data_IF_163110899461
#
_entry.id   IF_163110899461
#
_cell.length_a   1.000
_cell.length_b   1.000
_cell.length_c   1.000
_cell.angle_alpha   90.00
_cell.angle_beta   90.00
_cell.angle_gamma   90.00
#
_symmetry.space_group_name_H-M   'P 1'
#
loop_
_entity.id
_entity.type
_entity.pdbx_description
1 polymer ?
#
# COMPACT_ATOMS: atom_id res chain seq x y z
N UNK A 1 -9.38 4.73 -9.42
CA UNK A 1 -7.71 4.50 -9.93
C UNK A 1 -7.69 2.82 -9.78
N UNK A 2 -7.47 2.25 -11.14
CA UNK A 2 -7.08 0.77 -10.56
C UNK A 2 -5.70 0.63 -10.79
N UNK A 3 -5.93 -0.41 -9.43
CA UNK A 3 -4.79 -1.17 -9.09
C UNK A 3 -5.26 -2.18 -9.45
N UNK A 4 -3.84 -2.77 -10.45
CA UNK A 4 -3.70 -4.12 -10.97
C UNK A 4 -3.60 -5.07 -9.60
N UNK A 5 -4.02 -6.00 -9.40
CA UNK A 5 -3.47 -6.92 -8.34
C UNK A 5 -2.56 -7.82 -9.12
N UNK A 6 -1.54 -7.58 -7.61
CA UNK A 6 0.01 -7.78 -7.84
C UNK A 6 -0.01 -9.32 -8.15
N UNK A 7 -1.10 -9.66 -7.41
CA UNK A 7 -1.49 -11.33 -7.19
C UNK A 7 -2.84 -11.49 -8.17
N UNK A 8 -2.86 -12.40 -9.40
CA UNK A 8 -3.83 -12.66 -9.91
C UNK A 8 -5.16 -13.05 -8.62
N UNK A 9 -6.52 -13.06 -9.21
CA UNK A 9 -7.40 -13.28 -8.01
C UNK A 9 -7.64 -15.24 -8.42
N UNK A 10 -7.46 -15.27 -9.69
CA UNK A 10 -6.99 -16.53 -9.97
C UNK A 10 -6.41 -17.39 -9.72
N UNK A 11 -5.24 -16.65 -8.71
CA UNK A 11 -4.11 -17.64 -8.62
C UNK A 11 -4.16 -17.74 -7.33
N UNK A 12 -5.00 -17.41 -6.35
CA UNK A 12 -5.24 -17.82 -5.04
C UNK A 12 -6.73 -19.09 -5.12
N UNK A 13 -6.10 -20.02 -4.89
CA UNK A 13 -6.84 -21.24 -4.70
C UNK A 13 -7.34 -21.71 -3.89
N UNK A 14 -8.66 -23.03 -3.43
CA UNK A 14 -9.58 -22.48 -2.20
C UNK A 14 -9.32 -21.98 -0.61
N UNK A 15 -10.67 -22.29 -0.80
CA UNK A 15 -10.67 -21.69 1.54
C UNK A 15 -9.59 -22.31 2.38
N UNK A 16 -9.38 -23.85 2.23
CA UNK A 16 -7.81 -24.23 2.80
C UNK A 16 -6.86 -23.41 2.69
N UNK A 17 -6.28 -22.44 1.85
CA UNK A 17 -4.80 -21.33 1.70
C UNK A 17 -5.23 -19.81 1.87
N UNK A 18 -6.78 -19.46 2.17
CA UNK A 18 -6.53 -18.23 3.43
C UNK A 18 -6.28 -18.95 5.01
N UNK A 19 -7.00 -19.60 5.38
CA UNK A 19 -6.48 -20.47 6.75
C UNK A 19 -4.89 -20.12 7.10
N UNK A 20 -4.28 -20.70 6.18
CA UNK A 20 -2.51 -20.85 6.18
C UNK A 20 -2.09 -19.31 5.91
N UNK A 21 -2.47 -18.63 4.97
CA UNK A 21 -1.83 -17.31 4.69
C UNK A 21 -2.31 -16.63 5.76
N UNK A 22 -3.08 -16.54 6.47
CA UNK A 22 -3.52 -15.72 7.86
C UNK A 22 -3.18 -15.82 8.89
N UNK A 23 -2.74 -17.57 8.96
CA UNK A 23 -1.97 -18.07 10.21
C UNK A 23 -0.35 -17.21 9.98
N UNK A 24 -0.26 -16.87 9.20
CA UNK A 24 1.48 -16.14 8.66
C UNK A 24 1.27 -14.74 9.17
N UNK A 25 0.44 -14.28 9.65
CA UNK A 25 0.20 -12.53 10.16
C UNK A 25 0.26 -12.49 11.13
N UNK A 26 1.55 -11.85 11.66
CA UNK A 26 2.08 -11.43 12.97
C UNK A 26 1.31 -10.86 13.88
N UNK A 27 1.01 -11.40 14.77
CA UNK A 27 -0.16 -10.76 16.39
C UNK A 27 0.25 -9.42 16.54
N UNK A 28 -0.31 -8.28 16.71
CA UNK A 28 0.17 -6.70 16.90
C UNK A 28 -0.64 -6.64 18.51
N UNK A 29 -0.09 -6.50 19.00
CA UNK A 29 -0.99 -5.84 20.64
C UNK A 29 -2.35 -5.07 20.76
N UNK A 30 -2.95 -6.14 21.11
CA UNK A 30 -4.47 -5.89 21.36
C UNK A 30 -4.27 -4.47 22.37
N UNK A 31 -5.32 -3.39 21.90
CA UNK A 31 -5.23 -2.70 22.86
C UNK A 31 -6.78 -2.82 23.30
N UNK A 32 -6.51 -3.14 24.71
CA UNK A 32 -7.50 -3.51 25.17
C UNK A 32 -9.23 -2.31 25.75
N UNK A 33 -9.99 -2.45 25.35
CA UNK A 33 -11.01 -1.63 25.67
C UNK A 33 -12.12 -2.05 26.74
N UNK A 34 -11.69 -2.40 28.17
CA UNK A 34 -12.66 -3.07 29.10
C UNK A 34 -13.99 -2.91 29.51
N UNK A 35 -14.51 -1.62 28.62
CA UNK A 35 -16.08 -1.82 28.54
C UNK A 35 -17.28 -1.88 27.61
N UNK A 36 -18.01 -3.05 27.49
CA UNK A 36 -19.13 -2.75 26.15
C UNK A 36 -18.79 -3.92 25.77
N UNK A 37 -19.80 -4.38 24.61
CA UNK A 37 -20.01 -5.72 23.77
C UNK A 37 -18.56 -5.66 22.86
N UNK A 38 -17.34 -6.72 22.81
CA UNK A 38 -16.50 -6.72 22.20
C UNK A 38 -16.52 -6.42 20.83
N UNK A 39 -16.19 -5.07 20.65
CA UNK A 39 -15.86 -5.16 19.16
C UNK A 39 -15.35 -5.86 18.24
N UNK A 40 -15.43 -6.37 16.63
CA UNK A 40 -14.89 -7.08 16.38
C UNK A 40 -13.97 -6.80 16.08
N UNK A 41 -13.07 -8.26 15.67
CA UNK A 41 -11.54 -8.07 15.85
C UNK A 41 -10.60 -7.24 14.83
N UNK A 42 -9.54 -6.62 15.44
CA UNK A 42 -9.00 -5.55 14.45
C UNK A 42 -8.37 -6.50 13.19
N UNK A 43 -8.03 -7.59 13.91
CA UNK A 43 -7.23 -8.59 12.89
C UNK A 43 -8.25 -9.42 12.61
N UNK A 44 -9.87 -9.27 12.47
CA UNK A 44 -10.55 -9.42 11.23
C UNK A 44 -10.67 -8.87 10.25
N UNK A 45 -11.25 -7.41 10.88
CA UNK A 45 -11.11 -6.51 10.13
C UNK A 45 -9.84 -6.25 8.99
N UNK A 46 -8.64 -6.35 9.60
CA UNK A 46 -7.52 -6.71 8.74
C UNK A 46 -7.47 -7.49 7.52
N UNK A 47 -7.89 -8.79 7.97
CA UNK A 47 -7.47 -10.10 7.27
C UNK A 47 -9.00 -9.83 6.30
N UNK A 48 -9.92 -9.28 6.81
CA UNK A 48 -10.80 -8.70 5.53
C UNK A 48 -10.78 -7.84 4.71
N UNK A 49 -9.73 -6.46 4.75
CA UNK A 49 -9.30 -5.53 3.79
C UNK A 49 -7.97 -6.69 2.83
N UNK A 50 -7.13 -7.49 3.76
CA UNK A 50 -6.06 -7.98 2.87
C UNK A 50 -7.30 -9.32 2.32
N UNK A 51 -8.01 -9.83 1.85
CA UNK A 51 -9.08 -10.54 1.63
C UNK A 51 -9.26 -9.86 0.15
N UNK A 52 -10.02 -8.76 0.90
CA UNK A 52 -10.34 -7.13 -0.35
C UNK A 52 -10.12 -7.35 -1.45
N UNK A 53 -8.37 -7.09 -1.24
CA UNK A 53 -7.12 -6.73 -1.92
C UNK A 53 -6.36 -7.65 -2.84
N UNK A 54 -7.10 -8.88 -2.22
CA UNK A 54 -6.17 -10.60 -2.82
C UNK A 54 -7.18 -10.52 -3.71
N UNK A 55 -8.84 -10.21 -3.68
CA UNK A 55 -10.02 -10.83 -4.75
C UNK A 55 -10.12 -9.78 -5.48
N UNK A 56 -9.10 -8.44 -5.55
CA UNK A 56 -9.39 -7.38 -6.69
C UNK A 56 -10.53 -6.98 -6.35
N UNK A 57 -10.88 -6.68 -4.85
CA UNK A 57 -12.69 -6.01 -4.42
C UNK A 57 -11.95 -4.28 -4.76
N UNK A 58 -12.68 -3.78 -5.30
CA UNK A 58 -12.60 -2.00 -5.13
C UNK A 58 -13.41 -1.18 -3.87
N UNK A 59 -13.97 -1.54 -3.58
CA UNK A 59 -15.87 -0.80 -2.98
C UNK A 59 -15.48 -1.48 -1.47
N UNK A 60 -15.39 -0.82 0.22
CA UNK A 60 -16.11 -1.39 0.72
C UNK A 60 -17.63 -2.20 0.74
N UNK A 61 -18.16 -1.46 0.30
CA UNK A 61 -19.52 -2.04 -0.15
C UNK A 61 -19.66 -3.41 -0.68
N UNK A 62 -18.59 -3.62 -1.48
CA UNK A 62 -18.48 -4.92 -2.52
C UNK A 62 -17.80 -5.70 -1.61
N UNK A 63 -16.90 -5.75 -0.64
CA UNK A 63 -16.91 -6.33 0.54
C UNK A 63 -17.49 -7.32 1.73
N UNK A 64 -18.60 -5.98 1.68
CA UNK A 64 -19.24 -6.16 2.46
C UNK A 64 -20.44 -7.50 2.24
N UNK A 65 -21.05 -7.25 0.43
CA UNK A 65 -21.54 -8.08 -0.16
C UNK A 65 -20.76 -9.44 -0.22
N UNK A 66 -19.84 -9.46 -0.63
CA UNK A 66 -18.86 -10.72 -0.73
C UNK A 66 -19.16 -11.62 0.19
N UNK A 67 -19.10 -10.66 1.05
CA UNK A 67 -18.69 -12.01 2.97
C UNK A 67 -20.03 -12.05 3.15
N UNK A 68 -21.21 -11.77 2.87
CA UNK A 68 -22.45 -12.26 2.93
C UNK A 68 -22.52 -12.87 2.41
N UNK A 69 -22.56 -13.27 0.86
CA UNK A 69 -22.71 -13.96 0.08
C UNK A 69 -21.92 -15.05 0.31
N UNK A 70 -20.33 -15.33 0.91
CA UNK A 70 -19.98 -16.04 0.69
C UNK A 70 -19.47 -16.28 2.34
N UNK A 71 -20.26 -17.20 3.11
CA UNK A 71 -20.30 -16.80 4.99
C UNK A 71 -19.26 -18.16 4.87
N UNK A 72 -19.05 -19.03 3.92
CA UNK A 72 -17.54 -19.93 4.22
C UNK A 72 -15.98 -19.00 4.42
N UNK A 73 -15.87 -18.05 4.00
CA UNK A 73 -14.99 -17.05 4.00
C UNK A 73 -14.83 -16.70 5.33
N UNK A 74 -16.13 -16.59 5.92
CA UNK A 74 -16.11 -15.67 7.65
C UNK A 74 -15.40 -16.42 8.43
N UNK A 75 -14.73 -17.66 8.41
CA UNK A 75 -14.02 -18.52 9.18
C UNK A 75 -12.50 -17.92 9.50
N UNK A 76 -12.25 -18.49 7.81
CA UNK A 76 -10.43 -17.86 7.81
C UNK A 76 -10.35 -16.82 8.30
N UNK A 77 -11.23 -15.54 7.81
CA UNK A 77 -11.10 -14.31 8.43
C UNK A 77 -11.30 -14.32 9.95
N UNK A 78 -11.90 -15.09 11.22
CA UNK A 78 -11.49 -15.06 12.14
C UNK A 78 -13.51 -14.78 12.73
N UNK A 79 -14.57 -14.32 11.41
CA UNK A 79 -15.44 -13.43 11.82
C UNK A 79 -16.25 -15.12 11.54
N UNK A 80 -17.57 -15.00 12.40
CA UNK A 80 -18.43 -15.98 12.75
C UNK A 80 -19.31 -16.15 11.63
N UNK A 81 -19.39 -17.37 10.62
CA UNK A 81 -20.24 -17.39 9.51
C UNK A 81 -21.79 -17.39 9.87
N UNK A 82 -22.13 -17.51 11.34
CA UNK A 82 -23.81 -17.54 10.96
C UNK A 82 -24.03 -15.93 11.73
N UNK A 83 -23.41 -15.23 11.55
CA UNK A 83 -23.65 -13.50 12.05
C UNK A 83 -23.48 -12.60 10.93
N UNK A 84 -24.23 -11.59 11.03
CA UNK A 84 -23.56 -10.40 10.03
C UNK A 84 -22.27 -10.29 9.96
N UNK A 85 -21.69 -9.96 8.49
CA UNK A 85 -20.41 -9.47 8.02
C UNK A 85 -19.72 -8.00 9.04
N UNK A 86 -19.07 -7.54 8.56
CA UNK A 86 -18.35 -6.30 9.53
C UNK A 86 -19.42 -5.46 8.09
N UNK A 87 -20.01 -4.15 8.51
CA UNK A 87 -20.48 -3.63 7.21
C UNK A 87 -19.34 -2.72 6.67
N UNK A 88 -19.20 -2.04 5.94
CA UNK A 88 -18.88 -1.55 4.82
C UNK A 88 -17.71 0.15 6.00
N UNK A 89 -19.15 0.19 7.06
CA UNK A 89 -18.30 1.76 7.65
C UNK A 89 -18.01 1.31 8.99
N UNK A 90 -17.74 -0.45 9.04
CA UNK A 90 -17.09 -0.78 10.27
C UNK A 90 -15.58 -0.77 9.67
N UNK A 91 -15.43 -1.44 8.48
CA UNK A 91 -13.82 -1.42 7.69
C UNK A 91 -13.64 0.20 7.34
N UNK A 92 -14.58 0.97 6.93
CA UNK A 92 -14.10 2.38 7.29
C UNK A 92 -13.49 2.96 7.85
N UNK A 93 -14.12 2.95 9.49
CA UNK A 93 -14.03 3.14 10.68
C UNK A 93 -12.13 2.90 11.29
N UNK A 94 -12.26 1.07 10.71
CA UNK A 94 -10.93 1.07 11.33
C UNK A 94 -9.92 1.81 10.44
N UNK A 95 -10.21 1.64 9.18
CA UNK A 95 -8.88 2.36 8.16
C UNK A 95 -8.82 4.02 8.87
N UNK A 96 -9.66 4.59 9.12
CA UNK A 96 -9.49 6.27 10.21
C UNK A 96 -8.30 5.99 11.33
N UNK A 97 -9.50 4.57 12.11
CA UNK A 97 -8.72 4.83 13.52
C UNK A 97 -7.34 3.93 13.74
N UNK A 98 -6.70 3.45 12.68
CA UNK A 98 -5.58 2.80 12.70
C UNK A 98 -4.83 3.42 11.34
N UNK A 99 -3.50 4.22 12.06
CA UNK A 99 -2.65 5.04 11.25
C UNK A 99 -2.04 4.52 10.20
N UNK A 100 -0.96 5.05 9.68
CA UNK A 100 -0.34 4.00 8.67
C UNK A 100 0.86 3.08 9.20
N UNK A 101 1.07 3.86 10.33
CA UNK A 101 2.47 3.72 11.29
C UNK A 101 1.52 1.97 11.71
N UNK A 102 0.67 1.45 12.01
CA UNK A 102 -0.01 0.26 12.13
C UNK A 102 0.00 -0.68 10.91
N UNK A 103 -0.21 -0.57 9.82
CA UNK A 103 0.19 -1.49 8.71
C UNK A 103 1.75 -1.54 8.54
N UNK A 104 2.38 -0.71 8.68
CA UNK A 104 4.04 -0.55 8.65
C UNK A 104 4.43 -1.55 9.37
N UNK A 105 3.89 -1.38 10.87
CA UNK A 105 4.40 -2.72 11.37
C UNK A 105 4.42 -3.66 11.52
N UNK A 106 3.17 -4.36 11.00
CA UNK A 106 3.00 -5.60 10.11
C UNK A 106 3.65 -5.66 9.03
N UNK A 107 3.83 -4.64 8.01
CA UNK A 107 4.99 -5.28 7.00
C UNK A 107 6.32 -5.17 7.35
N UNK A 108 6.70 -4.50 8.65
CA UNK A 108 7.94 -4.96 9.23
C UNK A 108 8.51 -6.10 9.41
N UNK A 109 7.13 -6.62 10.48
CA UNK A 109 7.29 -7.78 11.00
C UNK A 109 7.52 -9.01 10.34
N UNK A 110 6.42 -8.77 9.08
CA UNK A 110 6.56 -10.05 7.81
C UNK A 110 7.76 -9.65 7.00
N UNK A 111 8.26 -8.67 6.64
CA UNK A 111 9.32 -8.47 6.27
C UNK A 111 10.64 -9.00 6.82
N UNK A 112 10.60 -9.29 7.95
CA UNK A 112 11.83 -9.67 9.30
C UNK A 112 11.53 -10.97 9.05
N UNK A 113 10.60 -11.60 9.38
CA UNK A 113 10.09 -13.12 8.87
C UNK A 113 10.86 -13.48 7.58
N UNK A 114 10.60 -12.79 6.71
CA UNK A 114 11.08 -13.23 5.09
C UNK A 114 12.64 -13.42 5.91
N UNK A 115 13.53 -12.62 5.81
CA UNK A 115 14.93 -12.04 5.77
C UNK A 115 15.28 -13.73 7.02
N UNK A 116 14.62 -13.86 8.10
CA UNK A 116 14.85 -14.97 8.33
C UNK A 116 15.35 -16.06 8.11
N UNK A 117 14.05 -16.28 7.64
CA UNK A 117 13.71 -17.54 6.71
C UNK A 117 14.49 -17.87 5.28
N UNK A 118 15.19 -16.91 5.18
CA UNK A 118 16.20 -16.60 4.15
C UNK A 118 15.24 -16.19 2.65
N UNK A 119 14.64 -15.98 2.61
CA UNK A 119 13.47 -15.29 1.12
C UNK A 119 14.08 -13.99 0.57
N UNK A 120 14.24 -12.78 1.87
CA UNK A 120 15.03 -11.85 1.35
C UNK A 120 16.05 -11.51 1.68
N UNK A 121 16.78 -12.14 0.54
CA UNK A 121 18.85 -11.49 1.23
C UNK A 121 19.37 -10.50 0.96
N UNK A 122 18.71 -9.23 0.67
CA UNK A 122 18.89 -8.02 0.59
C UNK A 122 19.98 -7.32 -0.05
N UNK A 123 20.75 -7.98 -0.66
CA UNK A 123 21.81 -7.96 -1.50
C UNK A 123 21.65 -6.92 -2.53
N UNK A 124 20.63 -7.37 -3.11
CA UNK A 124 20.50 -5.61 -4.63
C UNK A 124 19.03 -5.29 -4.21
N UNK A 125 18.84 -4.08 -4.12
CA UNK A 125 17.46 -3.33 -3.92
C UNK A 125 16.96 -2.40 -5.26
N UNK A 126 15.73 -2.37 -5.49
CA UNK A 126 15.03 -1.67 -6.14
C UNK A 126 14.58 -0.52 -5.81
N UNK A 127 14.65 0.56 -6.20
CA UNK A 127 13.94 1.82 -5.93
C UNK A 127 12.83 2.47 -6.95
N UNK A 128 11.78 2.73 -6.86
CA UNK A 128 10.43 2.78 -7.81
C UNK A 128 9.62 3.94 -7.38
N UNK A 129 9.19 4.87 -8.01
CA UNK A 129 8.03 5.04 -7.73
C UNK A 129 6.71 5.83 -8.30
N UNK A 130 5.63 5.92 -8.10
CA UNK A 130 4.39 5.47 -8.82
C UNK A 130 3.69 6.58 -8.38
N UNK A 131 3.07 7.87 -9.55
CA UNK A 131 1.88 9.04 -9.32
C UNK A 131 0.82 8.34 -8.84
N UNK A 132 0.36 8.85 -7.72
CA UNK A 132 -1.45 8.92 -6.73
C UNK A 132 -2.20 10.02 -7.47
N UNK A 133 -3.08 10.12 -8.44
CA UNK A 133 -3.72 11.00 -9.06
C UNK A 133 -5.02 11.45 -7.71
N UNK A 134 -5.25 12.57 -6.92
CA UNK A 134 -5.95 12.98 -5.88
C UNK A 134 -7.43 12.95 -6.66
N UNK A 135 -8.51 12.87 -6.13
CA UNK A 135 -9.87 12.93 -6.80
C UNK A 135 -10.51 13.88 -6.74
N UNK A 136 -9.55 14.84 -7.43
CA UNK A 136 -9.94 16.51 -7.14
C UNK A 136 -10.28 17.07 -8.76
N UNK A 137 -11.54 17.96 -8.58
CA UNK A 137 -12.14 18.65 -10.26
C UNK A 137 -10.08 18.89 -10.55
N UNK A 138 -9.02 19.55 -10.33
CA UNK A 138 -8.32 20.14 -11.13
C UNK A 138 -7.72 18.91 -12.09
N UNK A 139 -7.46 17.52 -11.58
CA UNK A 139 -7.21 16.36 -12.85
C UNK A 139 -8.08 16.22 -13.77
N UNK A 140 -9.17 16.57 -13.59
CA UNK A 140 -10.48 16.55 -14.60
C UNK A 140 -10.22 17.75 -15.83
N UNK A 141 -9.31 17.29 -17.10
CA UNK A 141 -9.23 17.95 -17.88
C UNK A 141 -10.14 18.42 -18.88
N UNK A 142 -11.13 18.00 -18.52
CA UNK A 142 -12.99 18.65 -18.91
C UNK A 142 -13.54 19.52 -18.30
N UNK A 143 -12.95 19.79 -17.28
CA UNK A 143 -13.24 20.59 -15.90
C UNK A 143 -12.68 21.95 -16.38
N UNK A 144 -13.02 23.19 -16.92
CA UNK A 144 -13.01 25.02 -17.12
C UNK A 144 -12.20 25.16 -15.82
N UNK A 145 -10.56 25.13 -15.37
CA UNK A 145 -10.22 25.98 -14.12
C UNK A 145 -8.71 26.64 -14.17
N UNK A 146 -9.76 28.08 -13.61
CA UNK A 146 -8.29 28.68 -13.82
C UNK A 146 -6.83 28.69 -13.28
N UNK A 147 -5.72 28.86 -13.58
CA UNK A 147 -4.79 28.43 -12.70
C UNK A 147 -4.87 27.02 -12.37
N UNK A 148 -4.65 26.43 -12.98
CA UNK A 148 -5.06 24.77 -12.79
C UNK A 148 -3.85 23.90 -12.39
N UNK A 149 -2.43 24.52 -13.01
CA UNK A 149 -1.04 24.16 -12.27
C UNK A 149 -0.51 25.12 -11.37
N UNK A 150 -1.15 25.57 -11.01
CA UNK A 150 -0.48 26.84 -9.95
C UNK A 150 0.09 25.92 -8.27
N UNK A 151 1.43 25.97 -8.30
CA UNK A 151 1.80 24.71 -7.48
C UNK A 151 1.65 25.45 -6.42
N UNK A 152 1.39 26.68 -5.65
CA UNK A 152 0.91 27.19 -4.33
C UNK A 152 -0.51 27.51 -4.15
N UNK A 153 -1.30 26.98 -4.95
CA UNK A 153 -2.76 26.58 -4.91
C UNK A 153 -2.93 25.37 -3.98
N UNK A 154 -3.82 25.30 -2.82
CA UNK A 154 -4.76 24.12 -2.28
C UNK A 154 -5.91 23.59 -2.98
N UNK A 155 -5.80 22.61 -3.74
CA UNK A 155 -7.19 21.91 -4.19
C UNK A 155 -8.38 21.86 -2.86
N UNK A 156 -9.23 22.21 -2.84
CA UNK A 156 -10.07 22.09 -2.59
C UNK A 156 -10.61 20.80 -2.08
N UNK A 157 -10.85 19.61 -2.96
CA UNK A 157 -11.33 17.83 -2.58
C UNK A 157 -10.16 17.31 -1.98
N UNK A 158 -9.24 18.13 -1.37
CA UNK A 158 -7.66 17.57 -1.05
C UNK A 158 -6.80 18.20 -0.66
N UNK A 159 -6.70 19.08 0.67
CA UNK A 159 -5.75 20.12 1.00
C UNK A 159 -4.37 19.41 1.02
N UNK A 160 -4.08 18.25 0.63
CA UNK A 160 -2.68 18.41 1.18
C UNK A 160 -2.16 17.32 -0.23
N UNK A 161 -2.74 17.48 -1.06
CA UNK A 161 -2.57 17.22 -2.58
C UNK A 161 -1.57 18.05 -3.27
N UNK A 162 -0.50 17.85 -3.55
CA UNK A 162 0.10 18.74 -4.34
C UNK A 162 0.58 18.49 -5.82
N UNK A 163 0.90 19.71 -6.36
CA UNK A 163 1.49 19.45 -7.93
C UNK A 163 2.44 19.07 -7.95
N UNK A 164 2.10 17.89 -8.71
CA UNK A 164 3.19 16.96 -9.55
C UNK A 164 3.46 16.67 -11.09
N UNK A 165 4.63 15.84 -11.42
CA UNK A 165 4.98 15.92 -13.09
C UNK A 165 5.10 14.09 -12.91
N UNK A 166 4.63 13.88 -14.18
CA UNK A 166 4.88 12.57 -14.18
C UNK A 166 5.10 12.46 -16.15
N UNK A 167 6.20 12.09 -16.25
CA UNK A 167 7.06 12.21 -17.66
C UNK A 167 7.35 10.41 -18.67
N UNK A 168 6.06 10.78 -19.38
CA UNK A 168 5.85 9.66 -20.26
C UNK A 168 6.91 9.37 -21.67
N UNK A 169 7.30 8.19 -22.15
CA UNK A 169 7.76 8.52 -23.51
C UNK A 169 7.26 7.39 -24.61
N UNK A 170 5.97 8.08 -25.41
CA UNK A 170 5.17 7.55 -26.18
C UNK A 170 6.14 6.89 -27.23
N UNK A 171 7.38 7.60 -27.99
CA UNK A 171 7.95 6.78 -28.73
C UNK A 171 9.46 7.17 -28.33
N UNK A 172 10.72 6.50 -28.63
CA UNK A 172 11.97 6.87 -28.54
C UNK A 172 12.36 8.47 -28.90
N UNK A 173 12.73 9.23 -27.98
CA UNK A 173 13.11 10.98 -27.84
C UNK A 173 11.94 11.75 -27.60
N UNK A 174 10.38 11.15 -27.80
CA UNK A 174 9.20 12.38 -27.73
C UNK A 174 9.04 12.30 -25.97
N UNK A 175 9.56 13.38 -25.26
CA UNK A 175 8.50 13.45 -24.20
C UNK A 175 7.81 13.90 -24.19
N UNK A 176 6.37 13.59 -23.40
CA UNK A 176 4.95 13.96 -23.03
C UNK A 176 4.77 14.20 -21.57
N UNK A 177 4.54 15.47 -21.00
CA UNK A 177 4.29 16.00 -19.66
C UNK A 177 3.46 15.84 -18.80
N UNK A 178 2.70 15.16 -18.50
CA UNK A 178 1.66 15.03 -17.39
C UNK A 178 1.73 15.45 -16.25
N UNK A 179 1.11 16.93 -15.53
CA UNK A 179 0.88 17.41 -14.47
C UNK A 179 -0.82 17.01 -13.77
N UNK A 180 -0.07 16.40 -12.98
CA UNK A 180 -1.19 15.65 -12.06
C UNK A 180 -1.43 16.72 -10.52
N UNK A 181 -2.42 17.00 -10.15
CA UNK A 181 -2.49 17.18 -8.02
C UNK A 181 -2.69 15.54 -7.71
N UNK A 182 -1.94 15.03 -6.35
CA UNK A 182 -2.16 14.41 -5.54
C UNK A 182 -0.68 14.03 -4.86
N UNK A 183 -0.11 12.47 -4.87
CA UNK A 183 0.96 12.25 -3.97
C UNK A 183 1.49 11.54 -4.84
N UNK A 184 2.60 10.66 -4.61
CA UNK A 184 3.86 9.66 -5.22
C UNK A 184 4.20 8.59 -3.88
N UNK A 185 3.72 7.48 -4.38
CA UNK A 185 4.23 6.36 -3.60
C UNK A 185 5.44 5.44 -3.77
N UNK A 186 6.41 5.81 -2.71
CA UNK A 186 8.21 5.28 -3.17
C UNK A 186 8.38 3.96 -2.61
N UNK A 187 8.23 3.07 -3.56
CA UNK A 187 8.75 1.69 -2.54
C UNK A 187 10.16 1.24 -3.15
N UNK A 188 10.98 0.33 -1.86
CA UNK A 188 12.04 -0.46 -2.00
C UNK A 188 11.42 -1.78 -2.37
N UNK A 189 12.06 -2.37 -3.24
CA UNK A 189 11.83 -3.93 -3.18
C UNK A 189 13.30 -4.62 -3.14
N UNK A 190 13.36 -5.91 -3.27
CA UNK A 190 14.73 -6.97 -2.89
C UNK A 190 14.57 -7.49 -4.75
N UNK A 191 15.85 -6.99 -5.10
CA UNK A 191 15.77 -7.68 -6.73
C UNK A 191 15.22 -8.89 -6.78
N UNK A 192 15.96 -9.69 -6.03
CA UNK A 192 16.31 -11.10 -6.52
C UNK A 192 14.52 -11.89 -5.89
N UNK A 193 13.85 -11.55 -5.02
CA UNK A 193 12.74 -11.86 -4.78
C UNK A 193 11.68 -11.42 -4.83
N UNK A 194 11.90 -10.00 -5.84
CA UNK A 194 11.02 -9.03 -6.04
C UNK A 194 9.57 -8.69 -4.89
N UNK A 195 9.97 -8.98 -3.63
CA UNK A 195 9.31 -8.56 -2.56
C UNK A 195 9.29 -6.78 -1.88
N UNK A 196 8.37 -6.20 -1.83
CA UNK A 196 8.24 -4.80 -1.28
C UNK A 196 8.78 -4.95 0.38
N UNK A 197 10.03 -4.18 0.03
CA UNK A 197 10.58 -4.30 1.64
C UNK A 197 10.03 -2.80 2.54
N UNK A 198 10.01 -1.57 1.74
CA UNK A 198 10.03 -0.55 2.39
C UNK A 198 8.67 0.33 1.20
N UNK A 199 7.85 1.10 1.96
CA UNK A 199 7.16 1.63 1.44
C UNK A 199 6.17 3.00 2.14
N UNK A 200 7.16 4.43 1.17
CA UNK A 200 6.64 5.80 2.10
C UNK A 200 5.50 6.52 0.82
N UNK A 201 4.32 6.96 1.03
CA UNK A 201 3.14 8.15 0.51
C UNK A 201 3.69 8.96 0.64
N UNK A 202 4.05 9.84 -0.29
CA UNK A 202 4.19 11.70 0.25
C UNK A 202 3.66 12.49 -0.91
N UNK A 203 3.58 13.54 -0.57
CA UNK A 203 2.95 14.63 -1.74
C UNK A 203 4.03 14.82 -3.20
N UNK A 204 3.23 15.05 -3.77
CA UNK A 204 3.91 14.68 -5.33
C UNK A 204 5.18 15.52 -5.74
N UNK A 205 4.98 16.60 -5.12
CA UNK A 205 5.87 17.62 -4.97
C UNK A 205 7.29 17.47 -4.46
N UNK A 206 7.38 16.26 -3.59
CA UNK A 206 8.76 15.91 -3.00
C UNK A 206 9.37 15.40 -4.02
N UNK A 207 10.74 15.60 -3.86
CA UNK A 207 11.41 15.52 -5.13
C UNK A 207 12.31 13.50 -4.26
N UNK A 208 12.31 12.74 -5.16
CA UNK A 208 12.72 11.37 -5.62
C UNK A 208 14.10 10.81 -4.45
N UNK A 209 15.10 11.94 -4.74
CA UNK A 209 16.17 11.56 -4.11
C UNK A 209 16.33 11.83 -2.41
N UNK A 210 16.00 12.41 -2.40
CA UNK A 210 15.96 12.99 -0.76
C UNK A 210 15.24 11.88 -0.20
N UNK A 211 13.98 11.27 -0.58
CA UNK A 211 13.07 10.29 -0.28
C UNK A 211 14.10 9.12 0.08
N UNK A 212 14.20 8.59 -1.44
CA UNK A 212 15.41 7.54 -1.36
C UNK A 212 16.21 7.49 -0.29
N UNK A 213 16.86 8.52 -0.58
CA UNK A 213 17.86 8.43 0.73
C UNK A 213 17.49 8.11 2.50
N UNK A 214 16.48 8.96 2.25
CA UNK A 214 15.50 8.70 4.05
C UNK A 214 15.34 6.87 4.12
N UNK A 215 14.97 6.50 2.80
CA UNK A 215 14.34 5.46 2.90
C UNK A 215 15.62 4.33 2.93
N UNK A 216 16.13 4.18 2.41
CA UNK A 216 17.29 3.56 2.48
C UNK A 216 18.00 3.71 3.77
N UNK A 217 18.17 4.87 4.70
CA UNK A 217 18.61 4.98 5.60
C UNK A 217 17.48 4.00 6.95
N UNK A 218 16.25 4.51 6.95
CA UNK A 218 15.57 3.82 7.29
C UNK A 218 15.72 2.12 7.25
N UNK A 219 15.42 1.83 6.17
CA UNK A 219 15.57 0.57 5.52
C UNK A 219 17.01 0.05 6.71
N UNK A 220 17.83 0.14 6.37
CA UNK A 220 19.44 -0.49 7.16
C UNK A 220 19.31 -0.08 8.25
N UNK A 221 18.06 0.93 9.25
CA UNK A 221 18.25 0.80 10.33
C UNK A 221 17.57 -0.22 10.93
N UNK A 222 16.27 -0.44 10.34
CA UNK A 222 15.33 -1.27 10.64
C UNK A 222 15.61 -2.80 10.57
N UNK A 223 16.33 -3.49 9.12
CA UNK A 223 16.86 -5.04 8.68
C UNK A 223 17.98 -5.08 8.74
N UNK A 224 19.53 -3.95 8.95
CA UNK A 224 20.18 -4.20 8.48
C UNK A 224 20.76 -5.11 7.55
N UNK A 225 20.35 -4.92 6.17
CA UNK A 225 20.63 -5.97 4.93
C UNK A 225 21.92 -4.87 4.42
N UNK A 226 22.94 -6.19 4.19
CA UNK A 226 24.28 -6.36 3.07
C UNK A 226 23.92 -5.37 2.12
N UNK A 227 22.99 -4.80 1.19
CA UNK A 227 23.30 -3.93 0.50
C UNK A 227 24.19 -3.55 -0.15
N UNK A 228 24.64 -4.37 -1.52
CA UNK A 228 25.30 -4.24 -2.27
C UNK A 228 25.26 -3.32 -3.52
N UNK A 229 23.80 -3.62 -4.15
CA UNK A 229 23.36 -3.26 -5.44
C UNK A 229 22.20 -1.95 -5.05
N UNK A 230 22.20 -1.04 -5.38
CA UNK A 230 21.00 -0.10 -5.53
C UNK A 230 20.89 0.45 -7.26
N UNK A 231 19.78 -0.43 -7.65
CA UNK A 231 18.64 0.23 -9.10
C UNK A 231 17.89 1.23 -8.71
N UNK A 232 17.97 1.90 -9.60
CA UNK A 232 16.26 3.34 -9.72
C UNK A 232 16.62 4.15 -11.33
N UNK A 233 15.06 4.25 -11.37
CA UNK A 233 14.83 4.92 -12.74
C UNK A 233 15.65 5.95 -13.10
N UNK A 234 16.01 6.91 -12.10
CA UNK A 234 16.55 8.44 -12.01
C UNK A 234 17.95 8.20 -10.86
N UNK A 235 18.17 7.98 -10.21
CA UNK A 235 19.47 7.86 -9.19
C UNK A 235 19.73 6.74 -8.54
N UNK A 236 21.08 6.68 -7.97
CA UNK A 236 21.71 5.70 -7.18
C UNK A 236 22.82 4.61 -7.84
N UNK A 237 23.09 4.98 -9.13
CA UNK A 237 24.61 4.27 -9.27
C UNK A 237 25.64 4.88 -8.08
N UNK A 238 25.95 5.04 -7.16
CA UNK A 238 26.75 4.64 -5.90
C UNK A 238 27.40 3.35 -5.77
N UNK A 239 28.76 2.98 -5.82
CA UNK A 239 29.17 2.13 -5.06
C UNK A 239 29.43 2.39 -4.15
N UNK A 240 28.86 1.54 -3.09
CA UNK A 240 29.31 1.31 -1.70
C UNK A 240 30.68 0.64 -2.20
N UNK A 241 31.53 1.77 -1.23
CA UNK A 241 33.43 1.73 -1.71
C UNK A 241 33.35 1.20 -0.08
#
# INVERSE_FOLDING_TARGET
>A
MYQRCLIPPESIPPRVKYEKLFENLPEIPKKWSQRGRPPISKDSLLKGLIYRNLRGIHKLVELEFELLNNPSMAEPLGLDPLKQPPSDERFSEFLRSNPNGYFQAVRKLLVQELIKEGVVHGTGIGFDSCPIEASVKENNLKTSIKDRYDKYRLVSGDKDARLGVSIHFPSPFKKKIHYFWGYRNHIINDLESELPLWEITLQANKSEKPVGLSMLKELHQDFSLPIEVVAGTQIMMSKTS
#
